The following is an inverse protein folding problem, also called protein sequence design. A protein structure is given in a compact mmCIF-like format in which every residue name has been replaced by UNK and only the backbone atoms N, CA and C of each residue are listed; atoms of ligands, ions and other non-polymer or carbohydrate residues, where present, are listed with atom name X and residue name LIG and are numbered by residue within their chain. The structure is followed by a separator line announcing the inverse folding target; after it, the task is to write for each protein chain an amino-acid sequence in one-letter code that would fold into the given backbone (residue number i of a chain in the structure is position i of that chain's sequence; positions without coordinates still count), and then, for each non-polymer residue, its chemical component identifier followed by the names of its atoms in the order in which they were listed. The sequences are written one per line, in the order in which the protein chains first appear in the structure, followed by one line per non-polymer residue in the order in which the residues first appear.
data_IF_607688617107
#
_entry.id   IF_607688617107
#
_cell.length_a   1.000
_cell.length_b   1.000
_cell.length_c   1.000
_cell.angle_alpha   90.00
_cell.angle_beta   90.00
_cell.angle_gamma   90.00
#
_symmetry.space_group_name_H-M   'P 1'
#
loop_
_entity.id
_entity.type
_entity.pdbx_description
1 polymer ?
#
# COMPACT_ATOMS: atom_id res chain seq x y z
N UNK A 1 33.80 40.91 -34.86
CA UNK A 1 33.41 39.89 -34.07
C UNK A 1 33.05 40.50 -32.83
N UNK A 2 32.45 41.32 -32.85
CA UNK A 2 32.00 42.18 -31.56
C UNK A 2 30.30 41.73 -31.11
N UNK A 3 29.76 41.05 -31.72
CA UNK A 3 28.18 41.49 -31.30
C UNK A 3 27.56 40.18 -30.91
N UNK A 4 28.37 38.74 -30.15
CA UNK A 4 27.88 38.01 -29.35
C UNK A 4 27.68 37.75 -27.91
N UNK A 5 28.35 38.97 -27.67
CA UNK A 5 28.63 39.03 -25.97
C UNK A 5 27.36 39.34 -24.81
N UNK A 6 26.47 40.19 -26.30
CA UNK A 6 25.47 41.24 -25.74
C UNK A 6 24.10 40.39 -25.54
N UNK A 7 24.00 39.78 -26.52
CA UNK A 7 22.38 38.71 -26.10
C UNK A 7 22.42 37.89 -25.11
N UNK A 8 23.29 37.58 -24.44
CA UNK A 8 23.47 36.44 -23.40
C UNK A 8 23.31 37.36 -22.08
N UNK A 9 22.95 38.48 -21.66
CA UNK A 9 22.97 39.46 -20.49
C UNK A 9 21.21 39.85 -20.60
N UNK A 10 20.53 39.82 -21.67
CA UNK A 10 19.04 40.33 -21.81
C UNK A 10 18.46 38.73 -21.62
N UNK A 11 18.60 37.58 -22.38
CA UNK A 11 17.91 36.46 -21.52
C UNK A 11 18.46 36.46 -19.89
N UNK A 12 19.39 36.46 -19.61
CA UNK A 12 19.47 36.36 -17.82
C UNK A 12 18.62 37.42 -16.97
N UNK A 13 17.65 38.86 -17.58
CA UNK A 13 17.44 39.53 -17.33
C UNK A 13 15.80 39.54 -16.85
N UNK A 14 15.47 38.32 -18.07
CA UNK A 14 13.75 38.08 -18.13
C UNK A 14 13.03 36.67 -17.46
N UNK A 15 14.20 36.40 -16.87
CA UNK A 15 13.89 35.04 -15.71
C UNK A 15 13.75 35.55 -14.17
N UNK A 16 14.22 36.86 -14.05
CA UNK A 16 13.66 37.12 -12.84
C UNK A 16 12.91 38.03 -12.61
N UNK A 17 11.97 38.59 -13.72
CA UNK A 17 11.04 39.26 -13.48
C UNK A 17 9.46 38.03 -13.14
N UNK A 18 9.68 37.25 -13.41
CA UNK A 18 8.44 36.29 -13.88
C UNK A 18 7.74 35.69 -12.56
N UNK A 19 8.88 35.82 -11.63
CA UNK A 19 8.55 35.13 -9.77
C UNK A 19 8.02 36.46 -9.02
N UNK A 20 7.17 37.77 -9.79
CA UNK A 20 6.56 38.24 -8.22
C UNK A 20 4.89 38.46 -8.79
N UNK A 21 4.81 37.74 -9.28
CA UNK A 21 2.91 38.19 -10.11
C UNK A 21 2.63 37.18 -10.00
N UNK A 22 1.57 36.50 -8.27
CA UNK A 22 1.34 35.22 -8.71
C UNK A 22 0.13 35.44 -7.06
N UNK A 23 -0.43 36.77 -6.42
CA UNK A 23 -1.73 36.14 -5.44
C UNK A 23 -2.99 36.79 -6.48
N UNK A 24 -3.64 36.00 -6.39
CA UNK A 24 -5.06 36.14 -6.96
C UNK A 24 -6.47 35.12 -6.66
N UNK A 25 -6.78 35.21 -5.87
CA UNK A 25 -7.72 34.28 -4.94
C UNK A 25 -8.51 33.64 -6.15
N UNK A 26 -8.76 32.27 -6.27
CA UNK A 26 -9.83 31.59 -6.14
C UNK A 26 -9.76 30.20 -5.79
N UNK A 27 -10.91 29.58 -4.63
CA UNK A 27 -11.20 28.05 -3.79
C UNK A 27 -11.41 27.34 -4.69
N UNK A 28 -10.12 26.65 -4.64
CA UNK A 28 -10.57 25.36 -4.44
C UNK A 28 -10.07 24.06 -3.80
N UNK A 29 -10.71 22.99 -3.00
CA UNK A 29 -9.65 22.57 -2.58
C UNK A 29 -8.78 21.34 -2.66
N UNK A 30 -7.35 21.96 -2.68
CA UNK A 30 -6.32 20.30 -3.29
C UNK A 30 -5.40 20.71 -1.80
N UNK A 31 -5.26 19.41 -0.86
CA UNK A 31 -4.52 18.76 0.04
C UNK A 31 -2.93 19.41 -0.65
N UNK A 32 -2.42 20.35 0.38
CA UNK A 32 -0.96 21.12 0.51
C UNK A 32 -0.30 19.77 1.02
N UNK A 33 0.37 19.83 -0.36
CA UNK A 33 2.08 19.04 0.32
C UNK A 33 2.63 20.26 0.75
N UNK A 34 2.74 20.18 2.21
CA UNK A 34 3.57 20.98 3.03
C UNK A 34 5.03 20.86 2.43
N UNK A 35 5.94 21.81 1.73
CA UNK A 35 7.05 21.83 1.33
C UNK A 35 8.11 22.10 2.42
N UNK A 36 8.99 21.40 2.55
CA UNK A 36 9.82 21.40 3.60
C UNK A 36 10.23 22.46 4.30
N UNK A 37 9.88 23.27 5.02
CA UNK A 37 9.98 24.63 5.81
C UNK A 37 11.28 23.85 6.54
N UNK A 38 12.22 24.52 5.73
CA UNK A 38 13.96 24.05 6.89
C UNK A 38 13.86 25.11 8.10
N UNK A 39 13.40 25.73 9.10
CA UNK A 39 12.82 25.99 10.47
C UNK A 39 13.98 25.29 11.40
N UNK A 40 15.06 26.41 11.75
CA UNK A 40 16.02 26.10 12.67
C UNK A 40 16.10 27.18 14.34
N UNK A 41 14.67 26.02 14.45
CA UNK A 41 14.08 25.93 15.98
C UNK A 41 13.50 24.62 16.32
N UNK A 42 13.55 24.81 17.78
CA UNK A 42 13.17 23.68 18.61
C UNK A 42 11.94 22.80 17.84
N UNK A 43 12.06 22.02 17.57
CA UNK A 43 10.63 20.96 17.66
C UNK A 43 9.64 21.73 18.62
N UNK A 44 8.18 21.69 18.10
CA UNK A 44 7.09 22.01 18.60
C UNK A 44 6.52 20.72 18.95
N UNK A 45 7.13 19.78 19.00
CA UNK A 45 6.64 18.47 19.81
C UNK A 45 7.48 17.70 20.31
N UNK A 46 7.04 16.80 21.38
CA UNK A 46 7.80 16.11 22.10
C UNK A 46 8.16 14.22 21.75
N UNK A 47 7.10 14.14 20.73
CA UNK A 47 7.32 13.09 20.16
C UNK A 47 6.46 13.18 18.55
N UNK A 48 7.53 12.21 17.67
CA UNK A 48 6.95 12.36 16.08
C UNK A 48 7.30 10.85 15.59
N UNK A 49 5.65 10.65 15.14
CA UNK A 49 5.41 9.53 14.71
C UNK A 49 5.37 9.94 13.12
N UNK A 50 5.96 8.50 11.98
CA UNK A 50 6.51 9.01 11.12
C UNK A 50 5.04 7.40 10.46
N UNK A 51 4.21 7.71 9.67
CA UNK A 51 2.52 6.76 9.16
C UNK A 51 3.17 6.45 7.69
N UNK A 52 3.16 5.70 7.24
CA UNK A 52 3.77 5.57 5.63
C UNK A 52 2.29 5.01 5.02
N UNK A 53 0.98 4.63 5.64
CA UNK A 53 -0.42 4.28 5.25
C UNK A 53 -1.33 5.74 5.40
N UNK A 54 -1.43 5.88 4.21
CA UNK A 54 -2.22 7.32 4.09
C UNK A 54 -3.91 6.94 4.28
N UNK A 55 -4.13 5.80 4.35
CA UNK A 55 -5.74 5.58 4.19
C UNK A 55 -5.73 5.35 5.56
N UNK A 56 -4.98 5.11 6.84
CA UNK A 56 -5.22 5.12 7.76
C UNK A 56 -4.69 7.01 8.59
N UNK A 57 -4.70 7.78 8.11
CA UNK A 57 -3.89 8.58 8.51
C UNK A 57 -5.30 10.05 9.55
N UNK A 58 -6.40 9.97 9.32
CA UNK A 58 -7.10 10.57 10.11
C UNK A 58 -6.94 9.47 11.32
N UNK A 59 -7.17 8.37 11.83
CA UNK A 59 -6.95 7.41 12.62
C UNK A 59 -5.64 7.66 13.39
N UNK A 60 -4.60 7.70 13.03
CA UNK A 60 -3.20 8.06 13.63
C UNK A 60 -3.59 9.16 13.98
N UNK A 61 -3.90 10.44 13.75
CA UNK A 61 -3.97 11.34 14.01
C UNK A 61 -4.70 12.10 15.15
N UNK A 62 -5.93 11.27 15.47
CA UNK A 62 -6.69 11.02 16.51
C UNK A 62 -5.83 10.09 17.46
N UNK A 63 -5.67 9.06 17.18
CA UNK A 63 -4.91 8.29 18.11
C UNK A 63 -3.47 9.22 18.95
N UNK A 64 -2.81 9.65 17.80
CA UNK A 64 -1.90 10.62 18.43
C UNK A 64 -2.46 11.86 19.60
N UNK A 65 -3.39 12.69 19.33
CA UNK A 65 -3.99 13.64 20.09
C UNK A 65 -4.55 13.04 21.31
N UNK A 66 -5.12 11.97 21.15
CA UNK A 66 -5.52 11.26 22.55
C UNK A 66 -4.64 10.54 23.43
N UNK A 67 -3.60 10.01 22.86
CA UNK A 67 -2.59 9.95 23.73
C UNK A 67 -1.57 10.70 24.16
N UNK A 68 -1.29 12.47 23.38
CA UNK A 68 -0.87 13.67 23.68
C UNK A 68 -1.47 14.52 24.81
N UNK A 69 -2.84 13.98 24.85
CA UNK A 69 -4.01 14.48 25.80
C UNK A 69 -3.69 13.72 27.12
N UNK A 70 -3.77 12.40 27.01
CA UNK A 70 -3.77 11.26 28.41
C UNK A 70 -2.09 11.86 28.92
N UNK A 71 -0.98 11.63 28.09
CA UNK A 71 0.43 11.70 28.95
C UNK A 71 1.03 13.15 28.75
N UNK A 72 0.27 14.23 28.61
CA UNK A 72 0.67 15.77 28.77
C UNK A 72 1.79 16.37 27.59
N UNK A 73 2.13 15.27 26.49
CA UNK A 73 2.82 15.23 25.52
C UNK A 73 2.08 16.34 24.41
N UNK A 74 3.26 16.84 23.30
CA UNK A 74 2.59 17.11 21.98
C UNK A 74 3.55 16.20 21.11
N UNK A 75 2.35 15.51 20.49
CA UNK A 75 2.91 14.46 19.65
C UNK A 75 2.92 15.11 18.06
N UNK A 76 3.35 14.86 17.06
CA UNK A 76 3.36 15.09 16.08
C UNK A 76 3.24 13.99 14.82
N UNK A 77 2.09 13.39 14.18
CA UNK A 77 1.59 12.20 13.57
C UNK A 77 1.51 12.92 12.10
N UNK A 78 2.83 12.52 11.13
CA UNK A 78 2.89 12.46 9.95
C UNK A 78 2.86 11.47 9.41
N UNK A 79 1.62 11.24 8.08
CA UNK A 79 1.01 10.48 7.57
C UNK A 79 1.28 10.91 5.96
N UNK A 80 1.75 9.48 5.54
CA UNK A 80 2.23 9.83 3.53
C UNK A 80 0.40 10.10 2.93
N UNK A 81 0.52 10.37 1.55
CA UNK A 81 -0.55 10.38 1.02
C UNK A 81 -0.84 9.11 0.15
N UNK A 82 -1.94 8.40 -0.01
CA UNK A 82 -2.08 7.20 -0.67
C UNK A 82 -1.39 6.84 -2.03
N UNK A 83 -0.47 5.56 -1.82
CA UNK A 83 0.29 5.77 -2.96
C UNK A 83 1.54 6.38 -3.57
N UNK A 84 2.00 7.14 -2.27
CA UNK A 84 3.17 7.50 -2.31
C UNK A 84 4.40 7.18 -1.95
N UNK A 85 5.14 6.87 -2.47
CA UNK A 85 6.80 5.72 -2.19
C UNK A 85 7.04 6.68 -1.03
N UNK A 86 7.55 5.80 0.28
CA UNK A 86 7.34 6.03 1.51
C UNK A 86 8.72 5.94 1.87
N UNK A 87 9.77 5.38 1.24
CA UNK A 87 11.08 5.09 1.87
C UNK A 87 11.97 6.39 1.46
N UNK A 88 11.66 6.78 0.06
CA UNK A 88 12.21 7.83 0.14
C UNK A 88 11.98 9.42 1.05
N UNK A 89 10.91 9.30 1.31
CA UNK A 89 10.53 10.48 2.37
C UNK A 89 10.98 10.33 3.38
N UNK A 90 10.73 9.00 4.08
CA UNK A 90 11.16 8.38 5.60
C UNK A 90 12.79 8.39 5.34
N UNK A 91 13.69 8.18 4.38
CA UNK A 91 15.32 9.11 4.63
C UNK A 91 15.38 9.92 4.48
N UNK A 92 14.97 11.44 4.29
CA UNK A 92 15.27 12.58 4.27
C UNK A 92 14.53 12.78 5.82
N UNK A 93 13.38 12.84 5.84
CA UNK A 93 12.76 12.87 7.41
C UNK A 93 14.19 12.00 8.63
N UNK A 94 14.30 10.72 8.29
CA UNK A 94 15.26 10.29 9.81
C UNK A 94 16.92 10.90 9.36
N UNK A 95 17.24 11.59 8.40
CA UNK A 95 18.67 12.72 7.60
C UNK A 95 18.13 13.74 8.71
N UNK A 96 16.80 14.41 8.86
CA UNK A 96 16.72 15.38 9.44
C UNK A 96 17.08 15.70 11.16
N UNK A 97 17.08 16.69 11.53
CA UNK A 97 17.96 17.32 13.01
C UNK A 97 16.27 16.73 13.74
N UNK A 98 15.26 16.77 13.18
CA UNK A 98 14.38 16.42 13.96
C UNK A 98 12.98 14.94 13.20
N UNK A 99 14.34 13.90 13.42
CA UNK A 99 14.01 13.00 12.91
C UNK A 99 12.70 12.61 14.01
N UNK A 100 11.96 11.31 13.23
CA UNK A 100 10.82 10.60 13.61
C UNK A 100 11.36 9.34 14.77
N UNK A 101 10.61 9.63 16.35
CA UNK A 101 11.00 8.60 17.15
C UNK A 101 10.53 7.00 16.60
N UNK A 102 9.18 6.99 16.15
CA UNK A 102 8.60 5.99 15.98
C UNK A 102 8.25 6.29 14.15
N UNK A 103 8.29 5.12 13.55
CA UNK A 103 8.44 5.12 12.26
C UNK A 103 8.11 3.90 11.51
N UNK A 104 7.01 3.63 10.30
CA UNK A 104 6.77 2.79 9.77
C UNK A 104 7.92 2.16 9.05
N UNK A 105 8.05 0.69 9.45
CA UNK A 105 8.90 -0.10 8.01
C UNK A 105 7.71 -0.43 7.06
N UNK A 106 8.55 -0.29 6.01
CA UNK A 106 7.06 -1.26 4.93
C UNK A 106 7.25 -2.92 4.59
N UNK A 107 8.43 -3.16 5.02
CA UNK A 107 8.97 -4.36 4.76
C UNK A 107 10.30 -4.97 5.38
N UNK A 108 10.23 -6.67 5.19
CA UNK A 108 11.86 -6.69 6.07
C UNK A 108 13.29 -6.63 5.34
N UNK A 109 13.01 -6.03 3.84
CA UNK A 109 13.80 -5.49 2.70
C UNK A 109 14.00 -4.44 3.16
N UNK A 110 13.56 -3.29 4.21
CA UNK A 110 14.18 -2.11 3.85
C UNK A 110 14.66 -2.13 5.21
N UNK A 111 14.29 -2.72 6.14
CA UNK A 111 15.16 -2.92 7.89
C UNK A 111 16.17 -3.15 7.75
N UNK A 112 17.10 -3.43 7.00
CA UNK A 112 18.32 -3.51 7.22
C UNK A 112 19.34 -2.00 7.13
N UNK A 113 18.83 -1.46 6.04
CA UNK A 113 18.78 -0.14 6.40
C UNK A 113 18.80 0.77 7.56
N UNK A 114 17.68 0.25 8.09
CA UNK A 114 17.14 1.14 9.40
C UNK A 114 18.36 0.46 10.51
N UNK A 115 18.94 -0.63 10.85
CA UNK A 115 19.36 -1.53 11.58
C UNK A 115 20.78 -1.03 11.46
N UNK A 116 21.49 -1.18 10.34
CA UNK A 116 22.37 -0.70 9.89
C UNK A 116 22.89 0.73 10.22
N UNK A 117 21.96 1.45 9.90
CA UNK A 117 22.36 2.82 10.47
C UNK A 117 21.39 3.21 11.50
N UNK A 118 21.44 2.41 12.57
CA UNK A 118 21.25 1.99 14.06
C UNK A 118 19.91 3.31 14.18
N UNK A 119 19.06 3.03 13.49
CA UNK A 119 17.97 4.44 14.08
C UNK A 119 16.82 3.04 14.45
N UNK A 120 16.93 1.67 13.98
CA UNK A 120 15.65 0.57 14.34
C UNK A 120 16.46 0.21 15.75
N UNK A 121 15.70 -0.27 16.96
CA UNK A 121 15.62 -0.59 17.88
C UNK A 121 15.14 -2.41 18.69
N UNK A 122 16.20 -2.92 18.69
CA UNK A 122 15.78 -4.31 19.00
C UNK A 122 15.22 -4.24 20.06
N UNK A 123 13.76 -4.61 20.32
CA UNK A 123 12.35 -3.91 20.95
C UNK A 123 12.93 -5.62 22.26
N UNK A 124 13.47 -6.68 22.14
CA UNK A 124 13.69 -7.27 22.80
C UNK A 124 14.39 -6.22 24.29
N UNK A 125 14.99 -5.36 24.20
CA UNK A 125 16.02 -4.36 24.70
C UNK A 125 15.22 -3.35 25.50
N UNK A 126 14.01 -3.36 25.45
CA UNK A 126 13.01 -2.44 25.72
C UNK A 126 12.75 -2.70 27.77
N UNK A 127 12.82 -1.59 28.64
CA UNK A 127 12.60 -1.75 29.64
C UNK A 127 11.09 -2.29 30.19
N UNK A 128 10.49 -1.80 29.68
CA UNK A 128 8.79 -1.59 30.15
C UNK A 128 8.90 -3.04 29.97
N UNK A 129 7.93 -3.81 30.64
CA UNK A 129 7.72 -4.85 31.17
C UNK A 129 6.18 -5.36 30.10
N UNK A 130 5.47 -4.24 30.20
CA UNK A 130 4.05 -4.50 29.86
C UNK A 130 4.33 -4.24 28.09
N UNK A 131 5.32 -3.54 27.54
CA UNK A 131 5.50 -3.53 26.31
C UNK A 131 6.43 -4.60 25.85
N UNK A 132 7.54 -5.05 26.46
CA UNK A 132 7.92 -6.79 26.24
C UNK A 132 6.95 -7.66 26.49
N UNK A 133 6.28 -7.12 27.05
CA UNK A 133 4.99 -8.80 26.86
C UNK A 133 3.79 -8.49 25.73
N UNK A 134 3.68 -7.09 25.46
CA UNK A 134 2.88 -6.68 23.80
C UNK A 134 3.88 -7.32 22.74
N UNK A 135 5.39 -7.25 22.62
CA UNK A 135 6.34 -7.97 21.67
C UNK A 135 6.18 -9.35 21.53
N UNK A 136 6.38 -9.55 22.98
CA UNK A 136 6.16 -11.08 22.98
C UNK A 136 4.81 -11.64 22.65
N UNK A 137 4.43 -11.05 22.60
CA UNK A 137 2.36 -11.84 22.11
C UNK A 137 1.84 -11.66 20.16
N UNK A 138 2.98 -10.97 19.74
CA UNK A 138 3.70 -10.71 18.33
C UNK A 138 3.36 -12.79 17.74
N UNK A 139 2.59 -13.02 17.05
CA UNK A 139 3.03 -13.86 16.03
C UNK A 139 4.19 -14.25 15.75
N UNK A 140 5.32 -14.90 15.32
CA UNK A 140 6.36 -15.42 14.88
C UNK A 140 6.65 -14.48 13.46
N UNK A 141 6.07 -15.30 12.38
CA UNK A 141 5.25 -14.72 11.08
C UNK A 141 4.97 -13.13 11.09
N UNK A 142 4.55 -12.56 11.83
CA UNK A 142 4.31 -11.29 12.18
C UNK A 142 5.81 -10.32 12.20
N UNK A 143 6.73 -10.85 12.97
CA UNK A 143 8.17 -10.48 13.16
C UNK A 143 8.37 -9.44 12.14
N UNK A 144 8.99 -8.30 12.55
CA UNK A 144 9.42 -7.85 11.46
C UNK A 144 11.36 -7.64 12.37
N UNK A 145 12.07 -8.48 11.47
CA UNK A 145 13.18 -9.28 11.68
C UNK A 145 14.75 -9.10 10.53
N UNK A 146 15.34 -9.61 10.97
CA UNK A 146 16.72 -9.58 10.58
C UNK A 146 17.81 -10.45 10.88
N UNK A 147 16.51 -11.99 11.27
CA UNK A 147 17.19 -12.98 12.05
C UNK A 147 17.42 -12.69 13.49
N UNK A 148 17.51 -12.01 13.62
CA UNK A 148 18.42 -12.32 15.31
C UNK A 148 17.74 -11.53 16.57
N UNK A 149 16.93 -10.49 15.74
CA UNK A 149 16.23 -9.64 16.66
C UNK A 149 14.76 -9.39 15.98
N UNK A 150 13.91 -9.18 16.69
CA UNK A 150 12.42 -7.71 16.05
C UNK A 150 13.02 -6.43 16.68
N UNK A 151 12.39 -5.81 15.76
CA UNK A 151 12.26 -4.46 15.41
C UNK A 151 11.30 -3.41 15.70
N UNK A 152 10.29 -4.37 15.20
CA UNK A 152 9.06 -3.73 14.97
C UNK A 152 7.80 -4.63 15.35
N UNK A 153 6.40 -3.69 15.17
CA UNK A 153 5.38 -4.01 15.67
C UNK A 153 4.54 -3.96 14.77
N UNK A 154 3.60 -5.06 14.20
CA UNK A 154 2.48 -4.65 12.74
C UNK A 154 1.40 -3.93 13.43
N UNK A 155 1.42 -3.02 12.99
CA UNK A 155 0.29 -2.29 13.08
C UNK A 155 -0.73 -2.52 12.47
N UNK A 156 -0.67 -3.24 11.08
CA UNK A 156 -1.14 -3.16 9.99
C UNK A 156 -0.88 -4.70 9.67
N UNK A 157 -2.02 -5.17 8.80
CA UNK A 157 -1.96 -6.91 8.49
C UNK A 157 -2.57 -6.51 6.99
N UNK A 158 -2.10 -6.88 5.94
CA UNK A 158 -2.62 -6.93 4.69
C UNK A 158 -2.76 -8.31 3.86
N UNK A 159 -3.46 -9.13 3.72
CA UNK A 159 -3.85 -10.26 2.59
C UNK A 159 -3.85 -9.74 1.22
N UNK A 160 -3.83 -10.62 0.80
CA UNK A 160 -3.97 -10.90 -0.81
C UNK A 160 -4.87 -11.74 -1.46
N UNK A 161 -5.92 -11.67 -2.01
CA UNK A 161 -7.08 -11.83 -2.77
C UNK A 161 -8.22 -11.52 -3.43
N UNK A 162 -9.05 -12.02 -4.07
CA UNK A 162 -10.14 -11.53 -4.79
C UNK A 162 -11.19 -10.67 -3.71
N UNK A 163 -11.20 -9.53 -4.20
CA UNK A 163 -12.33 -8.76 -3.54
C UNK A 163 -13.19 -9.16 -4.58
N UNK A 164 -14.79 -9.56 -4.43
CA UNK A 164 -15.66 -10.13 -5.24
C UNK A 164 -17.36 -9.15 -5.03
N UNK A 165 -18.09 -8.85 -6.09
CA UNK A 165 -18.88 -8.22 -6.10
C UNK A 165 -20.05 -9.09 -5.83
N UNK A 166 -20.18 -9.18 -4.59
CA UNK A 166 -21.86 -9.94 -4.48
C UNK A 166 -22.81 -9.76 -4.91
N UNK A 167 -23.07 -8.57 -5.84
CA UNK A 167 -24.19 -8.00 -6.16
C UNK A 167 -24.30 -8.91 -7.63
N UNK A 168 -23.27 -8.38 -8.22
CA UNK A 168 -22.79 -8.90 -9.48
C UNK A 168 -23.07 -10.57 -9.54
N UNK A 169 -22.41 -10.87 -8.52
CA UNK A 169 -22.74 -12.77 -8.59
C UNK A 169 -24.27 -12.80 -8.71
N UNK A 170 -24.83 -12.34 -7.87
CA UNK A 170 -26.09 -12.44 -7.33
C UNK A 170 -26.88 -12.44 -9.39
N UNK A 171 -26.79 -11.16 -9.93
CA UNK A 171 -26.90 -10.93 -11.02
C UNK A 171 -26.62 -12.12 -12.34
N UNK A 172 -25.43 -12.61 -12.20
CA UNK A 172 -25.03 -13.58 -13.13
C UNK A 172 -25.71 -15.00 -12.46
N UNK A 173 -25.89 -15.45 -11.65
CA UNK A 173 -25.92 -16.83 -11.01
C UNK A 173 -27.29 -16.62 -10.41
N UNK A 174 -28.00 -15.71 -9.95
CA UNK A 174 -29.10 -15.49 -8.53
C UNK A 174 -28.41 -15.43 -7.67
N UNK A 175 -29.31 -14.92 -7.07
CA UNK A 175 -29.01 -14.49 -4.91
C UNK A 175 -28.55 -15.33 -4.17
N UNK A 176 -29.73 -16.73 -4.25
CA UNK A 176 -29.64 -17.84 -3.41
C UNK A 176 -28.42 -18.47 -4.12
N UNK A 177 -27.32 -18.58 -4.93
CA UNK A 177 -26.04 -19.17 -5.69
C UNK A 177 -24.88 -18.51 -5.08
N UNK A 178 -25.34 -17.46 -4.32
CA UNK A 178 -23.85 -16.60 -4.40
C UNK A 178 -22.79 -16.95 -3.31
N UNK A 179 -23.36 -17.23 -1.99
CA UNK A 179 -22.92 -18.22 -1.28
C UNK A 179 -22.11 -19.51 -1.43
N UNK A 180 -22.78 -20.48 -2.20
CA UNK A 180 -22.43 -21.88 -2.65
C UNK A 180 -21.06 -21.55 -3.68
N UNK A 181 -21.49 -20.41 -4.51
CA UNK A 181 -20.34 -20.02 -5.67
C UNK A 181 -19.13 -19.91 -4.97
N UNK A 182 -19.01 -18.75 -3.36
CA UNK A 182 -17.74 -17.95 -3.07
C UNK A 182 -17.12 -19.75 -2.35
N UNK A 183 -17.88 -20.20 -1.40
CA UNK A 183 -17.35 -21.62 -1.23
C UNK A 183 -16.94 -22.80 -2.03
N UNK A 184 -17.56 -22.52 -3.00
CA UNK A 184 -16.95 -23.95 -4.12
C UNK A 184 -15.88 -23.07 -5.23
N UNK A 185 -15.79 -21.80 -4.84
CA UNK A 185 -14.19 -21.10 -5.15
C UNK A 185 -13.60 -20.71 -4.73
N UNK A 186 -13.42 -21.17 -3.16
CA UNK A 186 -12.07 -21.43 -2.36
C UNK A 186 -11.41 -22.73 -2.58
N UNK A 187 -11.94 -23.62 -3.47
CA UNK A 187 -11.38 -24.80 -3.01
C UNK A 187 -11.31 -25.16 -5.14
N UNK A 188 -11.78 -24.36 -5.76
CA UNK A 188 -11.36 -24.46 -7.15
C UNK A 188 -10.03 -25.12 -7.51
N UNK A 189 -10.10 -25.49 -8.52
CA UNK A 189 -8.67 -26.03 -9.55
C UNK A 189 -8.74 -24.56 -10.30
N UNK A 190 -7.10 -24.83 -10.48
CA UNK A 190 -6.99 -24.10 -11.54
C UNK A 190 -7.50 -24.08 -13.32
N UNK A 191 -7.63 -25.33 -13.66
CA UNK A 191 -8.31 -25.77 -14.63
C UNK A 191 -9.68 -24.95 -14.77
N UNK A 192 -10.43 -25.39 -13.39
CA UNK A 192 -12.08 -24.56 -13.04
C UNK A 192 -11.92 -23.43 -13.17
N UNK A 193 -10.90 -22.28 -12.45
CA UNK A 193 -10.83 -21.04 -12.36
C UNK A 193 -10.49 -20.36 -14.02
N UNK A 194 -9.97 -21.03 -15.01
CA UNK A 194 -9.44 -21.17 -16.19
C UNK A 194 -10.83 -20.89 -17.19
N UNK A 195 -11.42 -22.00 -16.84
CA UNK A 195 -13.06 -21.93 -17.58
C UNK A 195 -13.93 -21.28 -17.12
N UNK A 196 -13.89 -20.99 -16.16
CA UNK A 196 -15.28 -20.14 -15.20
C UNK A 196 -14.77 -18.89 -16.09
N UNK A 197 -13.27 -17.72 -16.00
CA UNK A 197 -13.24 -16.81 -16.65
C UNK A 197 -13.06 -16.86 -18.42
N UNK A 198 -13.04 -18.73 -18.74
CA UNK A 198 -13.26 -18.07 -20.38
C UNK A 198 -14.64 -18.31 -20.72
N UNK A 199 -15.37 -18.88 -20.02
CA UNK A 199 -17.12 -18.37 -19.77
C UNK A 199 -17.55 -17.65 -19.38
N UNK A 200 -16.61 -16.63 -18.49
CA UNK A 200 -17.57 -15.66 -18.25
C UNK A 200 -17.53 -14.38 -19.68
N UNK A 201 -16.20 -14.46 -20.21
CA UNK A 201 -15.68 -13.90 -21.02
C UNK A 201 -16.31 -13.78 -22.25
N UNK A 202 -16.55 -14.94 -22.73
CA UNK A 202 -17.32 -15.27 -23.73
C UNK A 202 -19.16 -15.21 -23.25
N UNK A 203 -19.95 -15.03 -21.97
CA UNK A 203 -20.82 -14.78 -21.87
C UNK A 203 -20.85 -12.77 -21.91
N UNK A 204 -19.57 -11.85 -21.40
CA UNK A 204 -19.77 -10.79 -21.55
C UNK A 204 -19.96 -10.28 -22.74
N UNK A 205 -19.01 -11.06 -23.69
CA UNK A 205 -18.81 -10.75 -25.43
C UNK A 205 -20.23 -10.85 -26.47
N UNK A 206 -20.60 -11.86 -26.31
CA UNK A 206 -21.48 -12.51 -27.31
C UNK A 206 -22.93 -13.30 -26.33
N UNK A 207 -22.92 -12.50 -24.78
CA UNK A 207 -24.61 -13.11 -25.03
C UNK A 207 -24.52 -14.14 -24.42
N UNK A 208 -23.79 -15.43 -24.74
CA UNK A 208 -24.10 -16.39 -24.74
C UNK A 208 -23.88 -17.43 -23.06
N UNK A 209 -25.07 -17.47 -22.87
CA UNK A 209 -25.43 -17.88 -21.48
C UNK A 209 -24.88 -19.85 -21.72
N UNK A 210 -24.22 -20.04 -20.27
CA UNK A 210 -23.80 -20.72 -20.19
C UNK A 210 -23.46 -21.66 -18.28
N UNK A 211 -22.91 -22.03 -18.28
CA UNK A 211 -22.52 -22.27 -17.13
C UNK A 211 -20.76 -22.63 -16.74
N UNK A 212 -20.62 -22.39 -15.58
CA UNK A 212 -19.24 -22.64 -15.01
C UNK A 212 -19.26 -23.72 -13.62
N UNK A 213 -18.40 -24.13 -13.35
CA UNK A 213 -18.46 -25.79 -12.74
C UNK A 213 -16.80 -25.34 -11.84
N UNK A 214 -16.95 -25.32 -10.14
CA UNK A 214 -16.08 -24.87 -9.56
C UNK A 214 -16.27 -26.17 -8.15
N UNK A 215 -15.19 -26.51 -8.03
CA UNK A 215 -14.89 -28.10 -7.08
C UNK A 215 -16.52 -29.01 -7.11
N UNK A 216 -16.27 -29.23 -8.38
CA UNK A 216 -17.91 -30.16 -9.36
C UNK A 216 -18.99 -29.74 -9.00
N UNK A 217 -19.18 -28.52 -8.42
CA UNK A 217 -20.71 -27.92 -8.50
C UNK A 217 -20.55 -27.05 -9.63
N UNK A 218 -21.83 -27.07 -10.31
CA UNK A 218 -22.67 -26.15 -11.22
C UNK A 218 -23.27 -24.80 -11.15
N UNK A 219 -23.09 -23.77 -11.72
CA UNK A 219 -23.58 -22.62 -11.72
C UNK A 219 -24.17 -22.12 -12.98
N UNK A 220 -25.02 -22.19 -13.04
CA UNK A 220 -25.81 -21.49 -14.31
C UNK A 220 -25.72 -19.98 -14.56
N UNK A 221 -25.38 -19.95 -15.72
CA UNK A 221 -25.39 -18.01 -15.84
C UNK A 221 -26.78 -17.82 -16.47
N UNK A 222 -27.48 -16.30 -16.12
CA UNK A 222 -28.86 -15.91 -15.94
C UNK A 222 -28.90 -15.90 -17.85
N UNK A 223 -29.56 -16.31 -18.56
CA UNK A 223 -30.09 -16.18 -19.86
C UNK A 223 -30.03 -14.94 -20.64
N UNK A 224 -29.90 -13.88 -19.79
CA UNK A 224 -29.77 -12.64 -20.31
C UNK A 224 -29.15 -11.56 -19.36
N UNK A 225 -28.75 -10.76 -19.85
CA UNK A 225 -27.68 -9.72 -19.35
C UNK A 225 -28.69 -8.51 -18.97
N UNK A 226 -29.02 -9.10 -18.11
CA UNK A 226 -30.02 -7.81 -17.50
C UNK A 226 -29.61 -6.97 -16.40
N UNK A 227 -29.58 -5.39 -15.92
CA UNK A 227 -29.68 -5.10 -14.83
C UNK A 227 -28.12 -4.72 -14.34
N UNK A 228 -27.45 -5.07 -13.04
CA UNK A 228 -25.88 -5.30 -13.29
C UNK A 228 -25.36 -6.34 -13.62
N UNK A 229 -25.52 -7.61 -14.20
CA UNK A 229 -24.84 -8.07 -15.43
C UNK A 229 -24.73 -7.40 -16.77
N UNK A 230 -25.78 -6.49 -16.66
CA UNK A 230 -25.45 -5.66 -17.99
C UNK A 230 -24.39 -4.66 -18.19
N UNK A 231 -24.32 -4.32 -17.06
CA UNK A 231 -22.34 -3.21 -16.64
C UNK A 231 -21.19 -4.18 -16.76
N UNK A 232 -21.28 -5.36 -17.29
CA UNK A 232 -20.42 -6.02 -16.89
C UNK A 232 -19.57 -5.77 -18.56
N UNK A 233 -18.26 -5.55 -18.12
CA UNK A 233 -17.18 -4.87 -19.17
C UNK A 233 -16.11 -6.06 -19.31
N UNK A 234 -15.38 -6.63 -18.33
CA UNK A 234 -14.23 -7.97 -18.23
C UNK A 234 -14.85 -8.16 -16.45
N UNK A 235 -14.12 -10.04 -17.08
CA UNK A 235 -14.01 -10.57 -15.51
C UNK A 235 -13.38 -9.98 -14.08
N UNK A 236 -12.47 -9.14 -14.61
CA UNK A 236 -10.97 -9.13 -13.65
C UNK A 236 -11.36 -6.88 -13.89
N UNK A 237 -11.44 -6.52 -13.20
CA UNK A 237 -10.80 -4.74 -12.72
C UNK A 237 -9.83 -4.28 -12.11
N UNK A 238 -8.75 -4.51 -12.88
CA UNK A 238 -7.39 -4.09 -12.33
C UNK A 238 -6.87 -2.64 -12.56
N UNK A 239 -6.27 -1.98 -11.66
CA UNK A 239 -5.62 -0.50 -11.38
C UNK A 239 -4.53 -0.43 -12.57
N UNK A 240 -4.83 -0.19 -13.81
CA UNK A 240 -3.45 -0.40 -15.02
C UNK A 240 -2.43 0.58 -15.12
N UNK A 241 -3.00 1.67 -14.19
CA UNK A 241 -1.96 2.82 -13.98
C UNK A 241 -1.16 2.74 -12.80
N UNK A 242 -1.23 1.70 -11.57
CA UNK A 242 -0.95 1.24 -10.64
C UNK A 242 0.14 -0.04 -10.90
N UNK A 243 1.15 -0.11 -11.68
CA UNK A 243 2.07 -1.15 -12.29
C UNK A 243 2.82 -1.78 -11.34
N UNK A 244 3.00 -1.04 -10.46
CA UNK A 244 3.70 -1.59 -9.04
C UNK A 244 3.20 -2.99 -8.88
N UNK A 245 2.03 -2.81 -8.92
CA UNK A 245 0.91 -4.39 -8.53
C UNK A 245 1.03 -5.68 -9.10
N UNK A 246 1.47 -5.33 -10.11
CA UNK A 246 1.94 -6.48 -10.88
C UNK A 246 3.37 -6.66 -10.55
N UNK A 247 4.56 -5.85 -10.42
CA UNK A 247 5.59 -6.57 -10.03
C UNK A 247 5.35 -7.02 -8.52
N UNK A 248 4.91 -6.56 -8.05
CA UNK A 248 4.76 -6.51 -6.17
C UNK A 248 3.53 -7.64 -5.59
N UNK A 249 2.98 -7.87 -6.38
CA UNK A 249 1.89 -8.47 -6.16
C UNK A 249 2.00 -9.79 -6.78
N UNK A 250 2.25 -10.17 -8.56
CA UNK A 250 2.26 -11.01 -9.09
C UNK A 250 3.40 -11.88 -8.61
N UNK A 251 4.75 -11.12 -8.61
CA UNK A 251 6.08 -11.89 -8.29
C UNK A 251 5.96 -12.11 -7.01
N UNK A 252 5.50 -11.64 -5.71
CA UNK A 252 5.64 -12.42 -4.67
C UNK A 252 4.57 -13.98 -4.42
N UNK A 253 3.32 -13.64 -5.42
CA UNK A 253 2.74 -14.46 -6.04
C UNK A 253 3.25 -15.80 -6.06
N UNK A 254 4.47 -15.60 -7.47
CA UNK A 254 4.66 -16.60 -8.07
C UNK A 254 6.14 -17.20 -7.05
N UNK A 255 6.83 -16.38 -6.55
CA UNK A 255 7.95 -16.79 -5.60
C UNK A 255 7.20 -17.49 -4.30
N UNK A 256 6.44 -17.32 -3.64
CA UNK A 256 5.95 -17.84 -2.60
C UNK A 256 5.06 -19.63 -3.13
N UNK A 257 4.81 -19.34 -4.02
CA UNK A 257 4.08 -20.62 -4.95
C UNK A 257 5.34 -21.79 -4.83
N UNK A 258 6.60 -21.21 -5.37
CA UNK A 258 7.42 -22.28 -5.67
C UNK A 258 8.51 -22.51 -4.21
N UNK A 259 8.57 -21.25 -3.58
CA UNK A 259 9.73 -21.65 -2.40
C UNK A 259 8.82 -21.25 -0.95
N UNK A 260 9.41 -22.21 0.08
CA UNK A 260 8.66 -22.27 1.59
C UNK A 260 8.62 -21.20 2.34
N UNK A 261 9.92 -20.54 1.99
CA UNK A 261 9.66 -19.51 2.42
C UNK A 261 11.34 -18.32 2.27
N UNK A 262 11.37 -16.94 2.38
CA UNK A 262 12.38 -15.86 2.26
C UNK A 262 13.72 -16.65 2.18
N UNK A 263 14.29 -17.11 3.15
CA UNK A 263 15.86 -18.35 3.09
C UNK A 263 15.46 -19.01 1.98
N UNK A 264 14.79 -19.73 1.43
CA UNK A 264 15.04 -20.57 0.67
C UNK A 264 15.14 -20.00 -1.15
N UNK A 265 14.19 -18.90 -1.47
CA UNK A 265 14.40 -18.08 -1.94
C UNK A 265 15.56 -17.34 -2.69
N UNK A 266 16.11 -16.91 -1.52
CA UNK A 266 17.56 -16.25 -1.27
C UNK A 266 18.94 -17.00 -1.68
N UNK A 267 18.84 -18.43 -1.20
CA UNK A 267 19.63 -19.70 -1.68
C UNK A 267 19.10 -20.24 -2.92
N UNK A 268 18.07 -19.57 -3.81
CA UNK A 268 17.50 -20.49 -5.02
C UNK A 268 18.82 -19.86 -6.25
N UNK A 269 18.82 -20.74 -7.12
CA UNK A 269 19.98 -20.52 -8.81
C UNK A 269 18.64 -20.18 -9.33
N UNK A 270 19.91 -19.32 -10.43
CA UNK A 270 19.05 -19.29 -11.57
C UNK A 270 18.03 -20.48 -12.41
N UNK A 271 18.31 -21.60 -12.42
CA UNK A 271 17.64 -22.86 -12.89
C UNK A 271 16.39 -23.11 -12.06
N UNK A 272 16.23 -22.52 -10.99
CA UNK A 272 14.82 -22.69 -9.88
C UNK A 272 14.31 -21.66 -10.40
#
# INVERSE_FOLDING_TARGET
MKGKKWLSLALAGMLAVSALAGCGSSSSSTGSADTASTSTGSADYDLYIFNNKGENADAMAAAAEAFGKEKGVKVKAFSLGSGVNSDDTLRTEMNSKNKPAIFSCMNAETLVEWTEGGFAMDLSKATNEEFKQLVADIPESFNLTDGTANYGIPYNVEGYGYIVDKEMLAALFGEDQVDAFLEAFKTATYDEFEQMVLTLQSYIKEGTAGSVTLSGQEFALAAEKTGKAATLEGVFSVAGSEKWTYGDHFVNIAVDAIFPDSKAAGEATLEQ
#
